data_IF_769115339452
#
_entry.id   IF_769115339452
#
_cell.length_a   1.000
_cell.length_b   1.000
_cell.length_c   1.000
_cell.angle_alpha   90.00
_cell.angle_beta   90.00
_cell.angle_gamma   90.00
#
_symmetry.space_group_name_H-M   'P 1'
#
loop_
_entity.id
_entity.type
_entity.pdbx_description
1 polymer ?
#
# COMPACT_ATOMS: atom_id res chain seq x y z
N UNK A 1 -7.70 -20.33 -2.52
CA UNK A 1 -8.57 -18.28 -2.50
C UNK A 1 -9.65 -18.22 -2.89
N UNK A 2 -10.43 -17.99 -2.10
CA UNK A 2 -11.78 -16.93 -2.00
C UNK A 2 -11.75 -16.01 -2.43
N UNK A 3 -11.77 -15.64 -3.84
CA UNK A 3 -12.10 -14.29 -4.26
C UNK A 3 -13.05 -13.50 -4.02
N UNK A 4 -13.16 -12.30 -3.43
CA UNK A 4 -14.15 -11.54 -3.06
C UNK A 4 -14.85 -10.68 -4.11
N UNK A 5 -16.26 -11.08 -4.37
CA UNK A 5 -16.33 -10.72 -5.52
C UNK A 5 -17.31 -9.22 -5.72
N UNK A 6 -16.91 -8.44 -4.11
CA UNK A 6 -17.06 -7.23 -4.21
C UNK A 6 -16.15 -6.13 -3.32
N UNK A 7 -16.29 -4.94 -3.73
CA UNK A 7 -15.11 -3.93 -2.98
C UNK A 7 -15.01 -4.14 -1.72
N UNK A 8 -13.40 -4.36 -1.25
CA UNK A 8 -13.25 -4.49 0.25
C UNK A 8 -13.87 -2.65 0.68
N UNK A 9 -14.47 -2.05 0.40
CA UNK A 9 -14.54 -0.62 0.94
C UNK A 9 -15.57 -1.32 1.59
N UNK A 10 -16.89 -2.12 0.69
CA UNK A 10 -18.02 -2.71 1.05
C UNK A 10 -18.13 -3.49 2.19
N UNK A 11 -17.13 -4.55 2.14
CA UNK A 11 -16.72 -5.45 3.14
C UNK A 11 -16.31 -4.96 4.83
N UNK A 12 -15.35 -3.78 4.79
CA UNK A 12 -14.53 -3.28 5.85
C UNK A 12 -16.33 -2.21 6.06
N UNK A 13 -17.32 -1.41 5.45
CA UNK A 13 -18.20 -0.74 5.97
C UNK A 13 -19.35 -1.89 6.52
N UNK A 14 -19.38 -2.40 5.91
CA UNK A 14 -20.93 -3.95 6.83
C UNK A 14 -20.21 -4.50 7.87
N UNK A 15 -18.80 -5.11 7.94
CA UNK A 15 -18.51 -5.44 8.92
C UNK A 15 -18.42 -4.30 10.36
N UNK A 16 -18.04 -3.51 9.76
CA UNK A 16 -17.85 -2.52 11.30
C UNK A 16 -19.47 -2.55 11.41
N UNK A 17 -20.46 -2.05 10.83
CA UNK A 17 -21.81 -2.19 11.29
C UNK A 17 -22.63 -3.30 11.85
N UNK A 18 -21.71 -4.85 11.26
CA UNK A 18 -21.89 -6.17 11.96
C UNK A 18 -21.58 -6.59 13.01
N UNK A 19 -20.57 -5.81 13.40
CA UNK A 19 -19.40 -6.01 14.75
C UNK A 19 -20.54 -4.78 15.54
N UNK A 20 -20.84 -3.65 15.22
CA UNK A 20 -21.65 -2.93 16.67
C UNK A 20 -22.58 -3.20 16.41
N UNK A 21 -23.18 -4.26 15.71
CA UNK A 21 -24.88 -5.01 15.62
C UNK A 21 -24.32 -5.98 17.41
N UNK A 22 -22.79 -6.76 16.75
CA UNK A 22 -22.49 -7.77 18.09
C UNK A 22 -22.55 -7.43 19.41
N UNK A 23 -21.94 -6.40 19.39
CA UNK A 23 -21.44 -5.62 20.82
C UNK A 23 -22.63 -5.37 21.10
N UNK A 24 -23.80 -4.80 20.64
CA UNK A 24 -24.80 -4.12 20.96
C UNK A 24 -26.33 -5.13 21.57
N UNK A 25 -26.33 -6.31 20.88
CA UNK A 25 -26.77 -7.62 21.75
C UNK A 25 -26.12 -8.50 21.78
N UNK A 26 -25.89 -9.08 23.38
CA UNK A 26 -25.66 -9.42 24.11
C UNK A 26 -25.47 -11.12 24.39
N UNK A 27 -26.69 -11.38 23.48
CA UNK A 27 -27.61 -12.89 23.44
C UNK A 27 -26.87 -13.45 22.11
N UNK A 28 -26.15 -12.51 21.11
CA UNK A 28 -25.47 -12.75 19.80
C UNK A 28 -23.99 -12.89 20.07
N UNK A 29 -23.72 -12.12 21.14
CA UNK A 29 -22.29 -12.46 21.81
C UNK A 29 -21.58 -13.81 22.03
N UNK A 30 -22.99 -13.80 23.09
CA UNK A 30 -22.74 -15.17 23.76
C UNK A 30 -22.90 -16.69 22.73
N UNK A 31 -23.18 -16.11 22.12
CA UNK A 31 -23.20 -17.95 21.15
C UNK A 31 -21.51 -17.43 20.45
N UNK A 32 -21.03 -16.41 20.35
CA UNK A 32 -19.60 -16.42 19.95
C UNK A 32 -18.71 -17.04 20.56
N UNK A 33 -17.62 -17.47 19.85
CA UNK A 33 -16.22 -17.99 21.04
C UNK A 33 -15.52 -16.66 21.84
N UNK A 34 -14.98 -16.58 22.46
CA UNK A 34 -14.65 -15.91 23.96
C UNK A 34 -13.84 -14.81 22.77
N UNK A 35 -13.91 -13.36 23.20
CA UNK A 35 -13.12 -12.50 22.37
C UNK A 35 -13.30 -12.36 20.69
N UNK A 36 -13.90 -13.08 19.66
CA UNK A 36 -14.25 -13.08 18.95
C UNK A 36 -14.92 -11.96 18.12
N UNK A 37 -15.69 -11.06 18.82
CA UNK A 37 -15.80 -9.66 18.52
C UNK A 37 -15.15 -8.66 18.33
N UNK A 38 -14.35 -8.58 19.69
CA UNK A 38 -12.74 -8.24 19.70
C UNK A 38 -11.88 -8.27 18.31
N UNK A 39 -11.70 -9.35 18.07
CA UNK A 39 -10.92 -10.33 16.93
C UNK A 39 -11.00 -9.87 16.08
N UNK A 40 -12.46 -9.35 15.87
CA UNK A 40 -12.97 -9.55 14.40
C UNK A 40 -12.95 -7.74 14.17
N UNK A 41 -12.93 -6.74 15.36
CA UNK A 41 -12.55 -5.59 15.41
C UNK A 41 -11.40 -5.24 14.82
N UNK A 42 -10.66 -5.74 15.40
CA UNK A 42 -9.01 -5.54 15.47
C UNK A 42 -8.53 -6.16 13.68
N UNK A 43 -9.08 -6.72 13.29
CA UNK A 43 -9.02 -7.25 11.53
C UNK A 43 -9.64 -6.11 11.14
N UNK A 44 -10.73 -5.59 11.54
CA UNK A 44 -11.29 -4.48 10.58
C UNK A 44 -10.49 -3.03 10.57
N UNK A 45 -9.84 -2.78 11.75
CA UNK A 45 -8.84 -1.78 11.85
C UNK A 45 -7.65 -1.87 10.90
N UNK A 46 -7.36 -3.33 11.06
CA UNK A 46 -5.79 -3.58 10.31
C UNK A 46 -5.94 -3.63 8.83
N UNK A 47 -6.99 -3.85 8.27
CA UNK A 47 -7.43 -4.47 6.52
C UNK A 47 -7.35 -2.27 6.00
N UNK A 48 -7.78 -1.33 6.55
CA UNK A 48 -7.18 -0.12 6.17
C UNK A 48 -5.58 0.24 5.89
N UNK A 49 -5.07 -0.20 7.17
CA UNK A 49 -3.45 -0.17 6.70
C UNK A 49 -2.94 -0.91 6.04
N UNK A 50 -3.41 -1.99 5.78
CA UNK A 50 -2.84 -3.33 4.72
C UNK A 50 -3.05 -2.47 3.11
N UNK A 51 -4.57 -2.41 2.95
CA UNK A 51 -4.44 -1.39 1.90
C UNK A 51 -3.67 0.08 1.55
N UNK A 52 -3.08 1.10 2.65
CA UNK A 52 -2.44 1.86 2.74
C UNK A 52 -1.03 1.64 2.46
N UNK A 53 -0.43 0.58 2.58
CA UNK A 53 0.34 -0.35 2.75
C UNK A 53 0.94 -0.93 1.57
N UNK A 54 -0.49 -1.18 1.54
CA UNK A 54 0.03 -1.98 -0.77
C UNK A 54 0.22 -0.30 -1.73
N UNK A 55 -0.56 0.76 -1.13
CA UNK A 55 -0.51 1.94 -2.20
C UNK A 55 0.80 2.10 -2.05
N UNK A 56 1.51 2.49 -0.88
CA UNK A 56 3.00 2.42 -0.84
C UNK A 56 4.06 1.72 -1.10
N UNK A 57 3.68 0.32 -1.23
CA UNK A 57 4.37 -0.48 -1.97
C UNK A 57 3.89 -0.56 -3.95
N UNK A 58 3.26 -0.18 -3.95
CA UNK A 58 2.68 0.08 -5.66
C UNK A 58 3.01 1.17 -6.79
N UNK A 59 3.51 2.65 -5.24
CA UNK A 59 3.61 3.56 -6.63
C UNK A 59 5.04 4.53 -5.97
N UNK A 60 6.15 4.69 -6.43
CA UNK A 60 6.87 5.16 -5.61
C UNK A 60 7.64 6.77 -5.43
N UNK A 61 5.97 7.50 -5.78
CA UNK A 61 6.52 9.06 -5.56
C UNK A 61 5.14 9.28 -5.77
N UNK A 62 3.80 9.22 -5.61
CA UNK A 62 2.85 9.74 -5.72
C UNK A 62 1.93 10.07 -4.40
N UNK A 63 2.58 9.26 -3.28
CA UNK A 63 1.92 9.14 -2.13
C UNK A 63 2.25 9.03 -0.95
N UNK A 64 4.01 9.69 -0.25
CA UNK A 64 4.79 10.20 0.68
C UNK A 64 3.89 10.89 1.44
N UNK A 65 4.22 10.13 2.51
CA UNK A 65 3.43 10.87 3.82
C UNK A 65 3.69 12.59 3.87
N UNK A 66 3.66 13.38 3.85
CA UNK A 66 4.28 14.69 3.78
C UNK A 66 5.67 14.90 4.73
N UNK A 67 5.96 13.87 5.85
CA UNK A 67 7.83 13.91 6.39
C UNK A 67 8.14 13.34 5.38
N UNK A 68 7.77 11.97 4.93
CA UNK A 68 8.55 11.20 3.37
C UNK A 68 9.09 12.46 2.37
N UNK A 69 7.91 13.19 2.17
CA UNK A 69 7.82 14.41 1.04
C UNK A 69 8.99 15.22 1.18
N UNK A 70 9.03 15.68 2.61
CA UNK A 70 9.87 16.47 2.67
C UNK A 70 11.65 16.02 2.91
N UNK A 71 11.63 14.88 3.15
CA UNK A 71 12.73 14.09 3.82
C UNK A 71 13.42 13.51 2.23
N UNK A 72 12.33 13.82 1.15
CA UNK A 72 12.91 13.12 -0.27
C UNK A 72 13.28 14.39 -1.25
N UNK A 73 12.16 15.50 -1.00
CA UNK A 73 12.81 17.22 -1.23
C UNK A 73 14.30 17.31 -0.64
N UNK A 74 14.70 16.96 0.65
CA UNK A 74 15.63 17.02 1.68
C UNK A 74 16.98 16.16 1.04
N UNK A 75 16.73 15.11 0.27
CA UNK A 75 17.91 14.18 -0.26
C UNK A 75 17.62 14.63 -1.80
N UNK A 76 16.69 15.35 -2.84
CA UNK A 76 17.10 16.09 -3.53
C UNK A 76 17.87 17.45 -3.85
N UNK A 77 17.61 17.90 -2.81
CA UNK A 77 18.50 19.26 -2.30
C UNK A 77 19.84 19.04 -2.45
N UNK A 78 20.49 18.01 -1.52
CA UNK A 78 21.67 17.45 -1.30
C UNK A 78 22.28 16.83 -2.39
N UNK A 79 21.98 16.12 -3.10
CA UNK A 79 22.09 15.23 -4.35
C UNK A 79 22.73 16.42 -5.42
N UNK A 80 21.36 17.46 -5.30
CA UNK A 80 21.71 18.81 -6.22
C UNK A 80 22.90 19.34 -5.85
N UNK A 81 22.77 19.79 -4.72
CA UNK A 81 24.23 20.63 -3.99
C UNK A 81 25.32 20.07 -4.28
N UNK A 82 26.00 18.56 -4.07
CA UNK A 82 26.80 17.47 -4.00
C UNK A 82 27.07 18.15 -5.64
N UNK A 83 26.19 17.90 -6.73
CA UNK A 83 26.54 17.82 -8.18
C UNK A 83 27.00 19.05 -8.37
N UNK A 84 26.32 20.39 -7.72
CA UNK A 84 27.00 21.53 -7.95
C UNK A 84 28.28 22.01 -7.59
N UNK A 85 28.75 21.31 -6.42
CA UNK A 85 30.01 21.74 -5.87
C UNK A 85 30.87 20.33 -6.58
N UNK A 86 30.82 19.78 -7.25
CA UNK A 86 31.65 18.42 -7.93
C UNK A 86 31.82 19.35 -8.93
N UNK A 87 31.26 19.91 -10.02
CA UNK A 87 31.38 20.56 -10.80
C UNK A 87 32.75 21.81 -11.00
N UNK A 88 32.46 22.33 -10.15
CA UNK A 88 33.11 23.56 -9.52
C UNK A 88 34.63 23.22 -8.53
N UNK A 89 34.61 21.58 -8.18
CA UNK A 89 35.67 21.18 -7.74
C UNK A 89 36.85 20.42 -8.79
N UNK A 90 36.05 19.87 -9.90
CA UNK A 90 36.44 19.03 -10.82
C UNK A 90 35.99 19.65 -12.50
N UNK A 91 36.97 20.79 -13.12
CA UNK A 91 36.50 21.89 -14.00
C UNK A 91 37.29 20.90 -14.84
N UNK A 92 36.85 21.32 -16.31
CA UNK A 92 37.91 21.05 -17.66
C UNK A 92 38.07 19.46 -18.26
N UNK A 93 36.78 18.56 -18.16
CA UNK A 93 36.89 17.33 -18.94
C UNK A 93 36.77 16.24 -17.95
N UNK A 94 36.90 16.72 -16.36
CA UNK A 94 36.10 15.43 -15.53
C UNK A 94 35.08 15.10 -15.88
N UNK A 95 34.73 14.71 -17.23
CA UNK A 95 33.60 14.52 -17.52
C UNK A 95 32.81 13.25 -17.22
N UNK A 96 33.69 12.08 -17.19
CA UNK A 96 33.68 10.55 -16.59
C UNK A 96 33.39 10.78 -14.69
N UNK A 97 34.27 11.49 -14.57
CA UNK A 97 34.31 10.88 -13.21
C UNK A 97 33.12 12.17 -12.60
N UNK A 98 32.88 13.09 -13.06
CA UNK A 98 31.40 13.95 -12.97
C UNK A 98 30.02 12.87 -13.07
N UNK A 99 29.98 12.19 -14.16
CA UNK A 99 29.10 11.00 -14.52
C UNK A 99 29.16 9.77 -13.71
N UNK A 100 30.75 9.18 -13.44
CA UNK A 100 30.25 8.04 -12.68
C UNK A 100 30.42 8.02 -10.94
N UNK A 101 30.52 9.20 -10.76
CA UNK A 101 30.95 9.40 -8.94
C UNK A 101 29.24 10.56 -8.55
N UNK A 102 29.28 11.53 -9.13
CA UNK A 102 28.22 12.13 -9.17
C UNK A 102 27.15 11.92 -9.70
N UNK A 103 27.14 11.27 -10.49
CA UNK A 103 25.60 11.09 -11.27
C UNK A 103 25.63 12.12 -12.64
N UNK A 104 26.00 13.14 -13.45
CA UNK A 104 25.72 14.31 -13.63
C UNK A 104 25.63 13.43 -15.20
N UNK A 105 24.78 13.72 -16.08
CA UNK A 105 24.59 13.94 -16.90
C UNK A 105 24.49 12.22 -17.31
N UNK A 106 24.07 11.36 -16.83
CA UNK A 106 23.82 10.29 -16.90
C UNK A 106 21.93 10.66 -17.41
N UNK A 107 21.85 10.03 -18.75
CA UNK A 107 20.60 10.65 -19.55
C UNK A 107 19.17 10.12 -19.17
N UNK A 108 18.34 10.77 -20.06
CA UNK A 108 17.41 10.49 -19.99
C UNK A 108 16.57 9.12 -20.08
N UNK A 109 17.82 7.97 -20.25
CA UNK A 109 17.23 7.03 -19.76
C UNK A 109 17.15 6.17 -18.03
N UNK A 110 17.65 7.52 -17.01
CA UNK A 110 17.44 7.35 -15.90
C UNK A 110 15.56 7.45 -14.99
N UNK A 111 15.23 6.16 -14.55
CA UNK A 111 13.96 6.36 -14.12
C UNK A 111 14.58 7.06 -12.66
N UNK A 112 13.02 7.40 -12.38
CA UNK A 112 12.89 8.64 -11.17
C UNK A 112 11.85 8.03 -10.10
N UNK A 113 11.70 6.56 -10.09
CA UNK A 113 11.38 5.88 -9.22
C UNK A 113 12.55 5.98 -8.11
N UNK A 114 11.71 6.17 -6.76
CA UNK A 114 12.40 6.21 -5.66
C UNK A 114 13.37 5.30 -5.22
N UNK A 115 13.44 3.82 -5.49
CA UNK A 115 14.91 2.81 -5.65
C UNK A 115 16.13 3.77 -6.32
N UNK A 116 15.61 4.02 -7.81
CA UNK A 116 16.51 4.60 -8.71
C UNK A 116 16.91 5.64 -8.01
N UNK A 117 15.94 6.72 -7.79
CA UNK A 117 16.91 8.64 -6.72
C UNK A 117 17.52 7.78 -5.19
N UNK A 118 17.33 6.84 -4.68
CA UNK A 118 18.06 6.29 -3.84
C UNK A 118 19.44 5.86 -4.01
N UNK A 119 19.21 4.88 -5.41
CA UNK A 119 20.35 4.29 -5.53
C UNK A 119 21.75 5.31 -5.64
N UNK A 120 20.97 6.62 -6.58
CA UNK A 120 21.63 7.61 -7.05
C UNK A 120 22.60 8.44 -5.81
N UNK A 121 21.77 8.75 -5.08
CA UNK A 121 22.32 8.97 -3.34
C UNK A 121 23.32 8.46 -2.77
N UNK A 122 22.81 7.15 -2.90
CA UNK A 122 24.18 6.17 -2.47
C UNK A 122 25.37 6.21 -3.03
N UNK A 123 25.66 6.36 -4.38
CA UNK A 123 26.46 6.47 -5.12
C UNK A 123 27.45 7.61 -5.11
N UNK A 124 26.37 8.85 -4.74
CA UNK A 124 27.15 10.47 -4.98
C UNK A 124 27.64 9.98 -3.83
N UNK A 125 26.87 9.75 -1.98
CA UNK A 125 27.50 10.05 -0.94
C UNK A 125 28.63 9.30 -0.64
N UNK A 126 28.70 8.25 -1.48
CA UNK A 126 30.02 7.41 -0.94
C UNK A 126 31.08 7.94 -1.73
N UNK A 127 30.73 8.55 -2.43
CA UNK A 127 31.63 9.39 -3.66
C UNK A 127 32.21 10.88 -2.58
N UNK A 128 31.35 11.09 -1.99
CA UNK A 128 31.78 12.55 -1.14
C UNK A 128 32.40 11.92 -0.37
N UNK A 129 32.45 10.77 0.29
CA UNK A 129 33.04 10.62 1.40
C UNK A 129 34.42 9.81 1.22
N UNK A 130 35.17 9.81 -0.06
CA UNK A 130 36.01 9.44 -0.64
C UNK A 130 37.06 10.47 -0.10
N UNK A 131 38.08 9.95 0.37
CA UNK A 131 39.39 11.26 0.71
C UNK A 131 40.20 12.49 -0.05
N UNK A 132 40.01 11.92 -1.06
CA UNK A 132 40.38 13.15 -2.31
C UNK A 132 39.12 13.62 -3.03
N UNK A 133 38.01 13.08 -2.64
CA UNK A 133 36.76 14.25 -3.16
C UNK A 133 36.33 15.19 -2.06
N UNK A 134 36.54 14.70 -1.37
CA UNK A 134 36.04 15.50 0.34
C UNK A 134 37.02 16.69 0.34
N UNK A 135 38.54 16.27 -0.16
CA UNK A 135 39.36 17.37 0.45
C UNK A 135 39.46 18.31 -0.49
N UNK A 136 38.70 18.19 -2.22
CA UNK A 136 38.60 19.07 -2.97
C UNK A 136 36.93 19.82 -3.15
N UNK A 137 35.88 18.84 -2.39
CA UNK A 137 34.50 19.48 -2.31
C UNK A 137 34.81 20.92 -1.19
N UNK A 138 35.39 20.83 -0.27
CA UNK A 138 36.11 21.41 0.58
C UNK A 138 36.61 22.97 0.40
N UNK A 139 36.99 22.89 -0.24
CA UNK A 139 37.83 24.00 -1.68
C UNK A 139 36.95 24.94 -2.08
N UNK A 140 35.70 24.52 -2.27
CA UNK A 140 34.01 24.67 -2.73
C UNK A 140 33.02 25.17 -2.27
N UNK A 141 33.63 25.05 -0.63
CA UNK A 141 32.61 25.90 0.48
C UNK A 141 31.66 24.16 0.91
N UNK A 142 31.75 23.41 0.45
CA UNK A 142 30.75 22.13 1.20
C UNK A 142 31.72 21.67 2.52
N UNK A 143 31.03 21.47 3.71
CA UNK A 143 31.51 21.17 5.10
C UNK A 143 31.27 19.59 5.42
N UNK A 144 31.61 19.64 6.93
CA UNK A 144 31.60 17.88 7.51
C UNK A 144 29.86 17.88 7.45
N UNK A 145 29.04 19.33 8.22
CA UNK A 145 27.80 19.50 8.15
C UNK A 145 26.77 19.19 6.94
N UNK A 146 27.35 19.28 5.93
CA UNK A 146 26.89 18.96 4.66
C UNK A 146 26.65 17.20 4.58
N UNK A 147 27.93 16.81 5.14
CA UNK A 147 27.89 15.57 4.45
C UNK A 147 27.34 14.84 5.50
N UNK A 148 27.10 14.89 6.98
CA UNK A 148 26.58 14.41 7.83
C UNK A 148 25.16 14.37 7.68
N UNK A 149 24.21 15.52 7.51
CA UNK A 149 22.75 16.24 6.76
C UNK A 149 22.62 15.48 5.93
N UNK A 150 23.61 14.81 4.79
CA UNK A 150 23.19 13.82 3.59
C UNK A 150 23.15 12.54 4.05
N UNK A 151 23.96 12.24 5.26
CA UNK A 151 23.87 10.84 5.22
C UNK A 151 22.84 10.39 6.22
N UNK A 152 23.10 11.52 7.32
CA UNK A 152 21.36 11.67 8.10
C UNK A 152 20.23 11.39 7.13
N UNK A 153 19.35 12.08 5.93
CA UNK A 153 18.49 12.60 5.40
C UNK A 153 18.65 10.67 4.05
N UNK A 154 19.82 10.43 4.24
CA UNK A 154 19.71 8.93 3.50
C UNK A 154 19.05 7.88 4.27
N UNK A 155 20.01 8.17 5.25
CA UNK A 155 19.39 7.00 6.64
C UNK A 155 17.88 6.74 6.56
N UNK A 156 17.40 8.19 6.32
CA UNK A 156 16.11 7.95 6.78
C UNK A 156 15.07 7.12 5.65
N UNK A 157 16.01 6.33 4.66
CA UNK A 157 15.01 5.69 3.62
C UNK A 157 15.72 4.59 3.45
N UNK A 158 15.17 3.44 3.55
CA UNK A 158 15.66 2.13 3.03
C UNK A 158 17.02 1.55 2.25
N UNK A 159 17.96 0.54 2.57
CA UNK A 159 19.02 0.32 1.38
C UNK A 159 18.82 -0.03 -0.04
N UNK A 160 18.99 0.47 -0.57
CA UNK A 160 18.45 0.41 -2.02
C UNK A 160 18.39 -0.36 -3.01
N UNK A 161 19.31 -1.94 -2.87
CA UNK A 161 19.63 -2.73 -3.98
C UNK A 161 18.20 -3.66 -2.96
N UNK A 162 17.66 -3.55 -2.21
CA UNK A 162 16.70 -4.79 -1.45
C UNK A 162 15.41 -4.39 -2.12
N UNK A 163 15.06 -3.15 -2.53
CA UNK A 163 13.96 -2.30 -3.01
C UNK A 163 12.95 -2.78 -3.87
N UNK A 164 14.00 -2.94 -5.15
CA UNK A 164 13.57 -3.71 -6.88
C UNK A 164 12.81 -5.01 -6.37
N UNK A 165 13.55 -5.58 -6.03
CA UNK A 165 13.08 -7.17 -6.05
C UNK A 165 12.01 -7.31 -4.68
N UNK A 166 12.79 -6.73 -3.57
CA UNK A 166 12.19 -6.89 -2.30
C UNK A 166 10.87 -5.64 -2.68
N UNK A 167 11.06 -4.83 -3.16
CA UNK A 167 9.47 -3.99 -3.29
C UNK A 167 8.43 -4.58 -3.93
N UNK A 168 8.83 -5.70 -5.17
CA UNK A 168 7.95 -6.44 -6.16
C UNK A 168 7.35 -7.62 -5.62
N UNK A 169 8.35 -8.21 -4.99
CA UNK A 169 7.78 -9.37 -4.20
C UNK A 169 7.08 -9.31 -1.84
N UNK A 170 7.26 -8.26 -2.05
CA UNK A 170 6.82 -7.28 -0.71
C UNK A 170 5.14 -6.56 -1.16
N UNK A 171 5.12 -6.41 -2.46
CA UNK A 171 3.90 -6.12 -3.33
C UNK A 171 3.25 -7.18 -3.52
N UNK A 172 3.93 -8.20 -3.90
CA UNK A 172 3.12 -9.07 -4.08
C UNK A 172 2.66 -9.83 -3.14
N UNK A 173 3.47 -10.14 -1.75
CA UNK A 173 2.85 -10.48 -0.15
C UNK A 173 2.21 -9.35 0.15
N UNK A 174 2.33 -8.28 0.34
CA UNK A 174 1.25 -7.43 0.43
C UNK A 174 -0.17 -7.38 0.04
N UNK A 175 -0.06 -7.86 -1.20
CA UNK A 175 -1.45 -8.19 -2.04
C UNK A 175 -2.02 -9.90 -1.42
N UNK A 176 -1.28 -11.01 -1.28
CA UNK A 176 -1.47 -11.78 -0.57
C UNK A 176 -2.13 -12.13 1.00
N UNK A 177 -1.36 -10.84 1.70
CA UNK A 177 -1.64 -10.64 3.05
C UNK A 177 -3.23 -10.00 3.38
N UNK A 178 -3.19 -9.22 2.30
CA UNK A 178 -4.47 -8.06 2.27
C UNK A 178 -5.72 -9.24 1.97
N UNK A 179 -5.26 -9.63 0.62
CA UNK A 179 -6.66 -10.89 0.22
C UNK A 179 -6.89 -11.85 1.26
N UNK A 180 -6.08 -12.57 1.82
CA UNK A 180 -5.87 -13.58 3.23
C UNK A 180 -6.78 -12.48 4.14
N UNK A 181 -6.36 -11.33 4.77
CA UNK A 181 -7.29 -11.05 5.79
C UNK A 181 -8.44 -10.29 5.56
N UNK A 182 -8.73 -10.09 4.48
CA UNK A 182 -10.16 -9.71 4.00
C UNK A 182 -10.78 -10.83 3.42
N UNK A 183 -10.31 -12.28 3.29
CA UNK A 183 -10.97 -13.51 3.33
C UNK A 183 -11.48 -13.49 4.90
N UNK A 184 -10.58 -13.53 5.91
CA UNK A 184 -10.84 -14.16 7.09
C UNK A 184 -11.90 -13.16 8.01
N UNK A 185 -11.36 -11.87 7.52
CA UNK A 185 -12.77 -10.85 7.69
C UNK A 185 -14.07 -11.30 7.78
N UNK A 186 -14.22 -11.61 5.94
CA UNK A 186 -15.17 -12.02 5.65
C UNK A 186 -16.24 -13.17 6.46
N UNK A 187 -15.27 -14.57 6.64
CA UNK A 187 -15.78 -15.59 7.26
C UNK A 187 -16.07 -15.54 8.91
N UNK A 188 -15.23 -14.13 9.17
CA UNK A 188 -16.02 -14.00 10.73
C UNK A 188 -17.14 -13.25 10.32
N UNK A 189 -17.13 -11.83 9.76
CA UNK A 189 -18.74 -11.64 8.94
C UNK A 189 -19.62 -12.40 9.33
N UNK A 190 -19.72 -13.35 8.23
CA UNK A 190 -20.46 -14.56 8.12
C UNK A 190 -20.77 -15.17 9.08
N UNK A 191 -20.14 -15.57 10.29
CA UNK A 191 -20.24 -16.29 11.49
C UNK A 191 -20.97 -15.48 12.50
N UNK A 192 -20.58 -14.22 12.20
CA UNK A 192 -21.37 -13.58 13.42
C UNK A 192 -23.06 -13.12 13.13
N UNK A 193 -23.31 -13.37 11.76
CA UNK A 193 -24.55 -13.21 11.00
C UNK A 193 -25.25 -14.48 11.04
N UNK A 194 -24.66 -15.75 10.85
CA UNK A 194 -25.16 -16.81 11.74
C UNK A 194 -25.72 -16.92 12.80
N UNK A 195 -24.66 -16.41 14.17
CA UNK A 195 -24.93 -16.49 15.02
C UNK A 195 -25.97 -15.07 15.42
N UNK A 196 -26.52 -14.37 14.72
CA UNK A 196 -27.69 -13.34 14.65
C UNK A 196 -28.53 -13.89 14.05
N UNK A 197 -28.81 -14.55 13.00
CA UNK A 197 -29.95 -15.16 12.25
C UNK A 197 -30.29 -16.41 13.16
N UNK A 198 -29.77 -16.89 14.00
CA UNK A 198 -30.13 -18.09 15.15
C UNK A 198 -30.76 -17.34 16.49
N UNK A 199 -30.75 -16.07 16.90
CA UNK A 199 -31.21 -15.44 17.76
C UNK A 199 -32.27 -15.10 17.15
N UNK A 200 -32.35 -14.38 16.53
CA UNK A 200 -33.48 -13.94 15.59
C UNK A 200 -34.15 -14.37 14.30
N UNK A 201 -34.68 -14.88 14.52
CA UNK A 201 -35.16 -16.31 13.35
C UNK A 201 -36.06 -15.23 12.57
N UNK A 202 -36.01 -15.87 10.94
CA UNK A 202 -36.70 -14.67 10.46
C UNK A 202 -38.24 -15.14 10.27
N UNK A 203 -39.04 -16.20 11.10
CA UNK A 203 -40.24 -16.71 11.29
C UNK A 203 -40.71 -15.79 12.22
N UNK A 204 -40.29 -15.12 13.31
CA UNK A 204 -40.81 -13.90 14.16
C UNK A 204 -40.82 -12.81 13.29
N UNK A 205 -41.67 -11.93 12.69
CA UNK A 205 -41.69 -10.43 11.98
C UNK A 205 -41.13 -9.83 12.97
N UNK A 206 -41.21 -10.11 14.85
CA UNK A 206 -40.75 -8.59 15.24
C UNK A 206 -39.06 -8.54 15.37
N UNK A 207 -38.40 -9.42 14.76
CA UNK A 207 -37.11 -9.50 14.53
C UNK A 207 -36.68 -8.60 13.79
N UNK A 208 -37.29 -7.76 12.86
CA UNK A 208 -36.94 -7.64 11.29
C UNK A 208 -36.12 -6.66 11.49
N UNK A 209 -36.06 -5.75 12.58
CA UNK A 209 -35.00 -4.30 13.07
C UNK A 209 -33.54 -5.02 13.41
N UNK A 210 -33.96 -5.62 14.12
CA UNK A 210 -32.78 -6.76 14.70
C UNK A 210 -31.92 -7.44 13.46
N UNK A 211 -32.66 -7.61 12.50
CA UNK A 211 -31.64 -8.28 11.76
C UNK A 211 -31.31 -7.68 10.22
N UNK A 212 -31.83 -6.39 10.48
CA UNK A 212 -30.89 -5.09 9.29
C UNK A 212 -30.25 -4.56 9.85
N UNK A 213 -29.79 -4.63 11.36
CA UNK A 213 -28.65 -4.21 11.90
C UNK A 213 -27.54 -5.23 11.58
N UNK A 214 -27.67 -6.45 11.53
CA UNK A 214 -26.95 -7.56 10.98
C UNK A 214 -26.48 -7.90 9.46
N UNK A 215 -27.36 -6.89 8.80
CA UNK A 215 -27.26 -6.58 7.57
C UNK A 215 -27.94 -8.79 6.88
N UNK A 216 -28.23 -9.12 7.68
CA UNK A 216 -29.05 -10.46 7.16
C UNK A 216 -29.49 -10.34 5.53
N UNK A 217 -30.02 -9.60 5.06
CA UNK A 217 -31.01 -9.69 3.70
C UNK A 217 -29.47 -8.70 2.79
N UNK A 218 -28.55 -8.20 3.28
CA UNK A 218 -28.24 -6.88 2.18
C UNK A 218 -26.76 -7.33 2.14
N UNK A 219 -26.26 -8.36 2.94
CA UNK A 219 -24.90 -8.24 2.84
C UNK A 219 -24.20 -9.95 3.15
N UNK A 220 -24.26 -10.61 2.71
CA UNK A 220 -23.11 -10.54 1.37
C UNK A 220 -23.54 -9.88 0.30
N UNK A 221 -23.38 -9.31 -1.12
CA UNK A 221 -24.45 -8.76 -2.33
C UNK A 221 -24.56 -9.85 -2.84
N UNK A 222 -25.86 -9.74 -3.65
CA UNK A 222 -25.83 -10.79 -4.09
C UNK A 222 -25.57 -10.86 -5.54
N UNK A 223 -24.17 -10.90 -6.01
CA UNK A 223 -23.74 -11.08 -7.35
C UNK A 223 -24.39 -12.06 -8.81
N UNK A 224 -24.98 -12.23 -8.32
CA UNK A 224 -25.90 -13.29 -9.38
C UNK A 224 -26.49 -12.45 -9.44
N UNK A 225 -26.18 -12.07 -11.11
CA UNK A 225 -26.90 -11.74 -12.25
C UNK A 225 -27.83 -12.58 -12.84
N UNK A 226 -29.24 -12.93 -13.36
CA UNK A 226 -29.97 -13.69 -13.36
C UNK A 226 -29.48 -14.28 -14.93
N UNK A 227 -29.63 -15.28 -14.81
CA UNK A 227 -29.21 -15.87 -16.77
C UNK A 227 -29.90 -14.82 -17.64
N UNK A 228 -29.34 -14.09 -18.43
CA UNK A 228 -30.27 -13.95 -19.66
C UNK A 228 -31.22 -14.40 -20.29
N UNK A 229 -32.19 -13.96 -20.16
CA UNK A 229 -33.47 -14.78 -20.97
C UNK A 229 -33.19 -15.82 -22.33
N UNK A 230 -33.45 -17.09 -22.30
CA UNK A 230 -32.91 -17.32 -23.78
C UNK A 230 -33.52 -16.79 -25.03
N UNK A 231 -32.52 -16.75 -26.13
CA UNK A 231 -32.74 -16.06 -27.31
C UNK A 231 -33.79 -17.04 -28.00
N UNK A 232 -34.95 -15.80 -28.15
CA UNK A 232 -36.03 -16.55 -29.14
C UNK A 232 -35.13 -17.21 -30.28
N UNK A 233 -35.93 -18.45 -30.85
CA UNK A 233 -35.30 -19.35 -32.16
C UNK A 233 -35.65 -18.34 -32.86
N UNK A 234 -34.48 -18.01 -33.68
CA UNK A 234 -34.15 -17.56 -35.02
C UNK A 234 -35.35 -18.15 -36.01
N UNK A 235 -36.06 -18.04 -36.66
CA UNK A 235 -37.61 -18.78 -38.10
C UNK A 235 -36.43 -18.62 -38.61
N UNK A 236 -36.60 -20.19 -39.30
CA UNK A 236 -35.55 -20.82 -40.82
C UNK A 236 -36.60 -20.53 -41.65
N UNK A 237 -35.56 -19.64 -42.55
CA UNK A 237 -36.36 -19.20 -43.97
C UNK A 237 -37.01 -20.57 -44.66
N UNK A 238 -38.31 -20.03 -44.97
CA UNK A 238 -38.78 -21.40 -46.24
C UNK A 238 -38.04 -21.59 -47.10
N UNK A 239 -37.43 -22.78 -47.14
CA UNK A 239 -37.18 -23.49 -48.45
C UNK A 239 -38.36 -23.41 -49.59
N UNK A 240 -37.65 -23.21 -50.74
CA UNK A 240 -38.27 -22.98 -52.45
C UNK A 240 -38.53 -24.30 -52.45
#
# INVERSE_FOLDING_TARGET
MHHLHFPITTLTYNGSLIVAAGQKYPAVAARLPASYLTDTAALLAKIPDDVSGQKIKKGETGNLTMAQKANLDTLLHYMNQARKTAKLAFPGGQIVKLHQEFQIGAGTQQKNDLGSVLGRADIILASIKTAANLAALKLKGWTDAETTAFTTVRGTFPASTQTQQSGQSDAKKATTVKDTDAADLYEHILTIQNAADLEFPAINPANAAERDEFRLNTFPPDNHTPPAPPTPPQPTPPTK
#
